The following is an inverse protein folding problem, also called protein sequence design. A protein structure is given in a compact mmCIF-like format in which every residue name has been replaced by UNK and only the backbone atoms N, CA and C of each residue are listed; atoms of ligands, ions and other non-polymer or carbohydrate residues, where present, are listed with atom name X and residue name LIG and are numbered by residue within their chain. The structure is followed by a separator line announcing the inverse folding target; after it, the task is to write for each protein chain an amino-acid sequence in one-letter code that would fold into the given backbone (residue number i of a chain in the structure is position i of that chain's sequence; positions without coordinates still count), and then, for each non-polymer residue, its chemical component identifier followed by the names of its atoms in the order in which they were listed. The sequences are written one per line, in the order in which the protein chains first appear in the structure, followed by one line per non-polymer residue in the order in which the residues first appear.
data_IF_692138291610
#
_entry.id   IF_692138291610
#
_cell.length_a   1.000
_cell.length_b   1.000
_cell.length_c   1.000
_cell.angle_alpha   90.00
_cell.angle_beta   90.00
_cell.angle_gamma   90.00
#
_symmetry.space_group_name_H-M   'P 1'
#
loop_
_entity.id
_entity.type
_entity.pdbx_description
1 polymer ?
#
# COMPACT_ATOMS: atom_id res chain seq x y z
N UNK A 1 -1.99 8.43 2.77
CA UNK A 1 -0.40 8.53 3.42
C UNK A 1 -0.98 9.25 4.44
N UNK A 2 -0.19 8.91 5.85
CA UNK A 2 -0.97 9.45 7.33
C UNK A 2 0.48 10.27 7.89
N UNK A 3 0.21 11.06 8.23
CA UNK A 3 1.36 11.93 9.07
C UNK A 3 1.41 12.27 10.17
N UNK A 4 2.40 12.16 11.53
CA UNK A 4 2.42 12.36 12.29
C UNK A 4 3.40 12.81 13.08
N UNK A 5 3.47 13.61 13.67
CA UNK A 5 4.77 14.57 14.44
C UNK A 5 5.92 13.34 14.91
N UNK A 6 6.74 13.49 14.46
CA UNK A 6 7.81 12.64 15.45
C UNK A 6 7.92 12.54 17.07
N UNK A 7 8.18 11.27 17.28
CA UNK A 7 8.24 11.76 19.23
C UNK A 7 9.00 12.71 18.90
N UNK A 8 9.31 13.52 20.17
CA UNK A 8 10.31 14.19 20.82
C UNK A 8 10.66 15.79 19.76
N UNK A 9 9.17 16.07 18.90
CA UNK A 9 9.38 17.09 17.81
C UNK A 9 8.53 17.99 18.76
N UNK A 10 8.78 19.70 18.88
CA UNK A 10 7.79 20.47 19.71
C UNK A 10 7.87 21.50 18.51
N UNK A 11 6.36 21.93 19.02
CA UNK A 11 5.68 23.31 17.65
C UNK A 11 6.21 24.59 19.52
N UNK A 12 6.71 25.49 18.84
CA UNK A 12 6.98 26.88 19.14
C UNK A 12 6.15 27.94 18.53
N UNK A 13 5.29 28.71 18.72
CA UNK A 13 4.77 29.69 18.26
C UNK A 13 5.65 31.27 19.07
N UNK A 14 5.24 32.21 17.34
CA UNK A 14 5.82 33.18 18.08
C UNK A 14 4.45 34.10 17.17
N UNK A 15 5.30 35.37 17.08
CA UNK A 15 3.86 36.40 16.51
C UNK A 15 3.92 36.60 14.74
N UNK A 16 4.72 35.96 14.67
CA UNK A 16 5.67 35.52 12.84
C UNK A 16 5.55 34.23 12.40
N UNK A 17 4.95 33.31 13.27
CA UNK A 17 4.37 31.89 12.89
C UNK A 17 4.43 30.75 14.09
N UNK A 18 5.87 30.00 13.66
CA UNK A 18 6.32 28.98 14.25
C UNK A 18 7.77 28.44 14.10
N UNK A 19 7.95 27.82 14.92
CA UNK A 19 9.20 26.91 14.56
C UNK A 19 8.77 25.40 14.91
N UNK A 20 9.23 24.67 14.57
CA UNK A 20 9.56 23.19 15.20
C UNK A 20 10.82 22.79 15.55
N UNK A 21 11.29 22.42 16.49
CA UNK A 21 11.87 21.67 16.94
C UNK A 21 12.18 20.25 17.81
N UNK A 22 13.43 19.47 17.34
CA UNK A 22 13.59 18.29 17.53
C UNK A 22 14.85 18.63 18.34
N UNK A 23 14.96 17.85 19.57
CA UNK A 23 16.22 17.59 20.93
C UNK A 23 17.25 16.88 20.45
N UNK A 24 17.15 15.62 19.77
CA UNK A 24 18.02 14.73 19.24
C UNK A 24 18.16 13.97 17.62
N UNK A 25 19.02 14.35 16.73
CA UNK A 25 19.43 15.52 16.57
C UNK A 25 19.09 16.96 16.89
N UNK A 26 19.50 17.92 17.56
CA UNK A 26 18.97 19.22 17.44
C UNK A 26 18.86 19.55 15.60
N UNK A 27 17.46 19.87 15.69
CA UNK A 27 17.17 20.20 14.55
C UNK A 27 16.23 21.37 14.49
N UNK A 28 16.12 22.84 13.67
CA UNK A 28 15.08 23.42 13.83
C UNK A 28 14.09 23.82 12.39
N UNK A 29 12.86 24.35 12.25
CA UNK A 29 12.76 24.47 10.71
C UNK A 29 11.48 25.43 11.26
N UNK A 30 11.41 26.44 10.48
CA UNK A 30 10.83 28.15 10.74
C UNK A 30 9.32 27.69 9.67
N UNK A 31 8.25 28.23 10.45
CA UNK A 31 6.88 27.86 10.21
C UNK A 31 6.40 28.99 9.87
N UNK A 32 5.45 28.89 8.59
CA UNK A 32 4.50 30.15 8.10
C UNK A 32 3.06 29.94 8.87
N UNK A 33 2.46 30.62 8.92
CA UNK A 33 1.05 30.53 9.55
C UNK A 33 -0.11 29.47 9.12
N UNK A 34 -0.13 28.78 7.57
CA UNK A 34 -0.41 27.79 7.07
C UNK A 34 0.28 26.59 8.09
N UNK A 35 1.35 26.41 7.97
CA UNK A 35 2.65 25.54 8.11
C UNK A 35 1.67 25.00 9.99
N UNK A 36 1.41 26.27 10.58
CA UNK A 36 1.43 26.03 12.07
C UNK A 36 0.25 25.72 12.13
N UNK A 37 -1.05 26.43 11.12
CA UNK A 37 -2.26 25.74 11.59
C UNK A 37 -2.45 23.82 10.95
N UNK A 38 -1.67 23.88 10.21
CA UNK A 38 -1.52 22.14 9.97
C UNK A 38 -0.78 21.19 11.21
N UNK A 39 0.56 22.02 11.58
CA UNK A 39 0.93 21.28 12.66
C UNK A 39 -0.51 21.24 13.98
N UNK A 40 -0.80 22.64 13.96
CA UNK A 40 -2.02 22.08 15.32
C UNK A 40 -2.96 21.32 14.83
N UNK A 41 -3.46 21.07 13.75
CA UNK A 41 -4.46 20.16 13.36
C UNK A 41 -3.87 18.46 13.46
N UNK A 42 -2.71 18.68 13.02
CA UNK A 42 -1.68 17.29 13.47
C UNK A 42 -1.60 16.54 14.70
N UNK A 43 -1.86 17.77 15.63
CA UNK A 43 -1.46 17.80 17.21
C UNK A 43 -2.77 17.33 18.13
N UNK A 44 -3.62 17.20 17.20
CA UNK A 44 -5.06 17.74 17.41
C UNK A 44 -5.39 15.80 17.53
N UNK A 45 -4.56 15.32 16.42
CA UNK A 45 -5.28 13.85 15.64
C UNK A 45 -3.94 12.83 15.82
N UNK A 46 -4.09 12.37 17.19
CA UNK A 46 -3.65 11.37 17.56
C UNK A 46 -2.95 10.19 16.66
N UNK A 47 -3.39 9.64 15.95
CA UNK A 47 -3.15 8.72 14.94
C UNK A 47 -2.55 9.47 13.52
N UNK A 48 -2.58 10.83 13.27
CA UNK A 48 -2.31 11.31 11.99
C UNK A 48 -3.04 12.13 11.62
N UNK A 49 -2.77 12.75 9.93
CA UNK A 49 -3.42 13.50 9.31
C UNK A 49 -3.23 12.57 7.97
N UNK A 50 -4.20 12.70 6.97
CA UNK A 50 -3.95 12.77 5.48
C UNK A 50 -3.92 14.28 5.14
N UNK A 51 -2.66 14.38 4.33
CA UNK A 51 -2.63 15.90 3.59
C UNK A 51 -4.29 16.20 2.92
N UNK A 52 -4.49 17.37 2.90
CA UNK A 52 -6.33 17.64 2.33
C UNK A 52 -5.98 18.39 0.88
N UNK A 53 -4.66 18.63 0.79
CA UNK A 53 -4.19 19.84 -0.39
C UNK A 53 -2.55 19.48 -0.83
N UNK A 54 -2.32 18.98 -2.31
CA UNK A 54 -1.08 18.87 -2.56
C UNK A 54 -0.12 20.39 -2.33
N UNK A 55 -0.37 21.60 -1.60
CA UNK A 55 0.62 22.22 -0.95
C UNK A 55 0.63 21.53 0.31
N UNK A 56 -0.22 20.86 0.84
CA UNK A 56 0.39 20.29 2.49
C UNK A 56 0.86 18.63 2.08
N UNK A 57 0.73 18.25 0.85
CA UNK A 57 1.41 17.03 0.69
C UNK A 57 2.99 17.30 1.03
N UNK A 58 3.17 18.69 -0.20
CA UNK A 58 4.40 18.90 -0.46
C UNK A 58 5.73 19.71 0.83
N UNK A 59 4.74 20.08 1.36
CA UNK A 59 5.25 20.57 2.90
C UNK A 59 5.33 19.21 3.67
N UNK A 60 4.66 18.59 4.10
CA UNK A 60 4.73 17.27 4.86
C UNK A 60 5.78 16.31 4.57
N UNK A 61 5.92 16.11 2.77
CA UNK A 61 7.35 15.52 2.40
C UNK A 61 8.59 15.95 2.58
N UNK A 62 8.45 17.41 2.92
CA UNK A 62 9.52 18.31 3.09
C UNK A 62 9.82 17.59 4.74
N UNK A 63 8.90 18.34 5.75
CA UNK A 63 9.08 17.99 6.76
C UNK A 63 9.31 16.64 7.29
N UNK A 64 9.08 15.90 6.86
CA UNK A 64 9.12 14.07 6.58
C UNK A 64 10.73 14.12 6.22
N UNK A 65 11.17 14.70 5.32
CA UNK A 65 12.81 14.28 4.91
C UNK A 65 13.28 15.28 5.89
N UNK A 66 13.20 16.08 6.78
CA UNK A 66 13.52 17.15 8.07
C UNK A 66 13.89 15.95 8.97
N UNK A 67 12.96 15.04 9.17
CA UNK A 67 12.70 14.45 10.50
C UNK A 67 11.99 14.71 10.90
N UNK A 68 11.11 16.05 11.24
CA UNK A 68 10.19 16.45 11.87
C UNK A 68 9.06 15.76 11.97
N UNK A 69 8.06 15.18 11.15
CA UNK A 69 7.27 14.03 10.84
C UNK A 69 7.75 12.84 10.47
N UNK A 70 6.72 11.72 10.85
CA UNK A 70 6.97 10.40 10.53
C UNK A 70 5.82 10.27 9.63
N UNK A 71 5.96 9.50 8.77
CA UNK A 71 5.04 9.14 7.66
C UNK A 71 4.80 7.66 7.68
N UNK A 72 3.33 7.35 7.49
CA UNK A 72 2.91 6.20 7.73
C UNK A 72 1.59 5.73 6.48
N UNK A 73 1.70 4.15 6.40
CA UNK A 73 0.58 4.12 5.82
C UNK A 73 -0.59 4.12 6.48
N UNK A 74 -1.94 3.84 6.55
CA UNK A 74 -2.64 4.05 6.94
C UNK A 74 -2.81 2.89 7.89
N UNK A 75 -2.97 3.05 9.51
CA UNK A 75 -3.62 1.55 9.69
C UNK A 75 -3.98 0.44 8.97
N UNK A 76 -3.69 -0.64 9.24
CA UNK A 76 -4.26 -1.54 8.38
C UNK A 76 -5.85 -1.64 8.85
N UNK A 77 -7.09 -1.51 7.98
CA UNK A 77 -8.37 -1.84 9.02
C UNK A 77 -8.26 -2.98 9.46
N UNK A 78 -9.45 -3.07 10.73
CA UNK A 78 -9.58 -5.07 11.18
C UNK A 78 -9.87 -5.48 9.91
N UNK A 79 -9.42 -6.07 10.34
CA UNK A 79 -9.76 -7.85 8.90
C UNK A 79 -10.96 -8.09 8.95
N UNK A 80 -12.01 -7.83 9.34
CA UNK A 80 -13.27 -7.83 8.85
C UNK A 80 -13.82 -6.52 8.22
N UNK A 81 -13.31 -5.24 7.98
CA UNK A 81 -13.15 -4.17 7.19
C UNK A 81 -12.54 -4.25 5.93
N UNK A 82 -11.06 -5.41 5.66
CA UNK A 82 -11.23 -5.10 4.70
C UNK A 82 -11.81 -5.57 3.38
N UNK A 83 -11.61 -5.25 2.12
CA UNK A 83 -12.50 -5.43 1.08
C UNK A 83 -12.73 -7.06 0.69
N UNK A 84 -13.01 -7.50 -0.40
CA UNK A 84 -12.77 -8.66 -1.40
C UNK A 84 -11.53 -8.09 -2.13
N UNK A 85 -10.54 -9.06 -2.17
CA UNK A 85 -9.81 -8.94 -3.38
C UNK A 85 -9.48 -10.42 -4.00
N UNK A 86 -9.81 -10.49 -5.43
CA UNK A 86 -9.44 -11.31 -6.14
C UNK A 86 -8.25 -10.83 -7.37
N UNK A 87 -6.86 -11.95 -7.58
CA UNK A 87 -5.52 -12.03 -7.68
C UNK A 87 -6.06 -13.02 -8.97
N UNK A 88 -5.87 -12.20 -10.31
CA UNK A 88 -5.86 -12.51 -11.35
C UNK A 88 -4.76 -12.91 -11.60
N UNK A 89 -3.92 -14.02 -11.80
CA UNK A 89 -2.90 -14.53 -12.34
C UNK A 89 -2.68 -15.37 -13.89
N UNK A 90 -2.02 -14.40 -15.04
CA UNK A 90 -2.14 -15.00 -16.38
C UNK A 90 -1.01 -15.66 -16.62
N UNK A 91 -1.16 -16.68 -17.03
CA UNK A 91 0.35 -17.47 -16.60
C UNK A 91 0.28 -18.62 -18.40
N UNK A 92 1.28 -19.13 -18.53
CA UNK A 92 1.88 -19.87 -20.03
C UNK A 92 2.86 -20.57 -19.53
N UNK A 93 2.96 -21.82 -19.90
CA UNK A 93 4.19 -22.66 -19.69
C UNK A 93 5.17 -22.10 -18.21
N UNK A 94 4.68 -21.78 -17.45
CA UNK A 94 5.73 -21.34 -15.94
C UNK A 94 5.14 -22.56 -14.66
N UNK A 95 5.57 -23.50 -14.45
CA UNK A 95 4.37 -24.23 -13.60
C UNK A 95 5.73 -23.77 -12.47
N UNK A 96 7.01 -23.98 -12.09
CA UNK A 96 7.98 -23.37 -10.97
C UNK A 96 7.71 -21.92 -10.74
N UNK A 97 7.54 -20.78 -11.64
CA UNK A 97 7.14 -19.82 -11.08
C UNK A 97 5.69 -19.04 -10.36
N UNK A 98 4.81 -20.71 -10.95
CA UNK A 98 3.14 -20.47 -10.38
C UNK A 98 3.68 -20.90 -9.64
N UNK A 99 4.21 -21.70 -9.18
CA UNK A 99 4.38 -22.84 -7.78
C UNK A 99 4.81 -21.31 -6.17
N UNK A 100 6.06 -20.95 -6.83
CA UNK A 100 6.44 -19.28 -5.87
C UNK A 100 5.30 -18.11 -5.44
N UNK A 101 4.69 -17.83 -6.86
CA UNK A 101 3.73 -17.03 -7.04
C UNK A 101 2.89 -17.67 -5.59
N UNK A 102 1.95 -18.71 -6.07
CA UNK A 102 1.17 -19.25 -5.12
C UNK A 102 1.38 -19.14 -3.56
N UNK A 103 2.39 -19.95 -3.38
CA UNK A 103 3.12 -20.13 -2.24
C UNK A 103 3.17 -18.94 -1.59
N UNK A 104 3.71 -17.73 -2.06
CA UNK A 104 3.63 -16.37 -1.56
C UNK A 104 2.56 -15.75 -1.51
N UNK A 105 1.52 -15.87 -2.22
CA UNK A 105 0.09 -15.43 -1.41
C UNK A 105 -1.05 -15.95 -0.78
N UNK A 106 -0.09 -17.56 -0.05
CA UNK A 106 -1.54 -18.44 0.79
C UNK A 106 -0.56 -17.65 1.93
N UNK A 107 0.91 -17.24 2.34
CA UNK A 107 1.84 -16.21 3.27
C UNK A 107 1.00 -14.80 3.47
N UNK A 108 0.17 -14.27 2.66
CA UNK A 108 -0.41 -13.08 2.86
C UNK A 108 -1.03 -12.93 3.96
N UNK A 109 -0.96 -11.85 5.15
CA UNK A 109 -1.79 -11.87 6.02
C UNK A 109 -2.77 -10.81 5.57
N UNK A 110 -3.96 -11.52 5.19
CA UNK A 110 -4.60 -11.14 4.48
C UNK A 110 -5.99 -11.92 4.52
N UNK A 111 -7.16 -11.74 5.15
CA UNK A 111 -8.23 -12.54 5.73
C UNK A 111 -8.42 -13.68 4.14
N UNK A 112 -8.33 -15.23 4.33
CA UNK A 112 -8.02 -16.05 3.40
C UNK A 112 -9.75 -16.00 2.89
N UNK A 113 -10.73 -16.10 3.62
CA UNK A 113 -12.51 -16.28 3.00
C UNK A 113 -12.48 -15.01 2.28
N UNK A 114 -11.55 -13.62 2.62
CA UNK A 114 -11.88 -12.68 1.37
C UNK A 114 -10.55 -12.29 0.29
N UNK A 115 -9.59 -13.20 0.51
CA UNK A 115 -9.10 -13.71 -0.84
C UNK A 115 -9.39 -14.38 -1.63
N UNK A 116 -9.20 -14.40 -2.97
CA UNK A 116 -9.75 -15.16 -4.18
C UNK A 116 -8.51 -15.42 -5.36
N UNK A 117 -7.96 -16.56 -5.18
CA UNK A 117 -6.54 -16.36 -6.68
C UNK A 117 -7.44 -16.93 -7.82
N UNK A 118 -7.42 -16.75 -8.88
CA UNK A 118 -7.67 -17.10 -10.07
C UNK A 118 -6.77 -17.39 -11.16
N UNK A 119 -6.12 -18.15 -11.42
CA UNK A 119 -5.37 -18.48 -12.55
C UNK A 119 -5.93 -18.82 -13.57
N UNK A 120 -5.86 -17.98 -14.98
CA UNK A 120 -5.79 -17.76 -16.07
C UNK A 120 -4.20 -18.60 -16.78
N UNK A 121 -4.65 -19.65 -17.26
CA UNK A 121 -3.86 -20.51 -18.25
C UNK A 121 -4.32 -20.32 -19.59
N UNK A 122 -2.84 -19.80 -20.15
CA UNK A 122 -3.41 -19.33 -21.19
C UNK A 122 -2.52 -20.15 -22.62
N UNK A 123 -3.39 -21.40 -22.64
CA UNK A 123 -2.56 -23.01 -23.00
C UNK A 123 -1.56 -23.18 -22.71
N UNK A 124 -1.46 -23.66 -21.48
CA UNK A 124 0.26 -24.33 -21.23
C UNK A 124 0.42 -26.05 -21.57
N UNK A 125 1.45 -26.04 -22.38
CA UNK A 125 2.17 -27.53 -22.22
C UNK A 125 2.46 -28.21 -21.41
N UNK A 126 3.09 -27.48 -20.32
CA UNK A 126 3.66 -28.38 -19.10
C UNK A 126 2.37 -28.51 -17.66
N UNK A 127 3.29 -28.39 -16.55
CA UNK A 127 2.10 -28.62 -15.66
C UNK A 127 1.82 -27.66 -14.47
N UNK A 128 2.35 -26.65 -15.70
CA UNK A 128 1.74 -25.02 -15.21
C UNK A 128 -0.44 -25.52 -14.45
N UNK A 129 -1.27 -26.00 -15.34
CA UNK A 129 -2.41 -25.84 -14.93
C UNK A 129 -2.83 -27.08 -13.51
N UNK A 130 -1.50 -28.35 -13.50
CA UNK A 130 -1.77 -29.13 -12.15
C UNK A 130 -1.18 -28.32 -11.18
N UNK A 131 -0.48 -27.35 -11.08
CA UNK A 131 0.06 -26.28 -10.14
C UNK A 131 -0.75 -25.47 -9.24
N UNK A 132 -1.91 -25.06 -10.36
CA UNK A 132 -2.90 -24.35 -10.03
C UNK A 132 -3.66 -24.59 -8.98
N UNK A 133 -4.17 -26.47 -9.80
CA UNK A 133 -5.21 -27.04 -8.72
C UNK A 133 -4.66 -27.51 -7.82
N UNK A 134 -3.67 -28.25 -7.80
CA UNK A 134 -2.88 -28.45 -6.02
C UNK A 134 -2.91 -27.79 -5.28
N UNK A 135 -2.07 -26.32 -5.55
CA UNK A 135 -2.51 -25.40 -4.77
C UNK A 135 -3.50 -24.46 -4.58
N UNK A 136 -5.12 -25.01 -5.04
CA UNK A 136 -6.40 -24.66 -4.53
C UNK A 136 -6.42 -22.83 -4.94
N UNK A 137 -5.65 -22.69 -6.34
CA UNK A 137 -6.32 -21.57 -6.67
C UNK A 137 -7.46 -22.36 -7.99
N UNK A 138 -8.25 -21.50 -8.40
CA UNK A 138 -9.40 -21.12 -9.14
C UNK A 138 -8.46 -21.04 -10.95
N UNK A 139 -8.60 -22.22 -11.11
CA UNK A 139 -8.06 -22.43 -12.87
C UNK A 139 -9.21 -21.95 -13.54
N UNK A 140 -8.76 -20.87 -14.60
CA UNK A 140 -9.45 -20.31 -15.74
C UNK A 140 -8.84 -21.07 -17.35
N UNK A 141 -9.49 -21.54 -18.03
CA UNK A 141 -8.59 -21.43 -19.46
C UNK A 141 -9.23 -20.20 -20.65
N UNK A 142 -7.70 -19.64 -20.57
CA UNK A 142 -8.23 -18.55 -21.47
C UNK A 142 -9.01 -18.72 -22.47
N UNK A 143 -9.29 -20.01 -23.33
CA UNK A 143 -9.92 -20.47 -24.64
C UNK A 143 -9.30 -20.33 -25.92
N UNK A 144 -7.50 -19.78 -25.74
CA UNK A 144 -7.14 -19.71 -27.29
C UNK A 144 -5.49 -20.03 -26.87
N UNK A 145 -4.79 -20.76 -27.70
CA UNK A 145 -3.30 -21.17 -27.09
C UNK A 145 -2.47 -19.69 -27.23
N UNK A 146 -2.19 -19.04 -26.43
CA UNK A 146 -1.28 -17.47 -26.56
C UNK A 146 -2.27 -16.38 -26.82
N UNK A 147 -3.17 -16.36 -26.51
CA UNK A 147 -4.11 -14.96 -26.66
C UNK A 147 -3.89 -14.05 -26.18
N UNK A 148 -2.16 -14.30 -25.09
CA UNK A 148 -1.79 -13.05 -24.52
C UNK A 148 -1.95 -12.32 -23.47
N UNK A 149 -1.32 -11.93 -22.85
CA UNK A 149 -1.51 -11.03 -21.19
C UNK A 149 -3.05 -10.50 -20.80
N UNK A 150 -3.38 -9.55 -21.88
CA UNK A 150 -4.45 -9.11 -21.88
C UNK A 150 -5.57 -9.69 -22.01
N UNK A 151 -5.64 -10.85 -22.50
CA UNK A 151 -6.50 -11.10 -23.08
C UNK A 151 -6.91 -12.59 -21.72
N UNK A 152 -6.07 -13.25 -21.79
CA UNK A 152 -5.95 -13.87 -20.32
C UNK A 152 -6.43 -12.69 -18.60
N UNK A 153 -5.88 -12.01 -18.87
CA UNK A 153 -6.33 -10.69 -17.41
C UNK A 153 -8.03 -10.63 -17.66
N UNK A 154 -8.14 -9.87 -19.31
CA UNK A 154 -9.79 -10.02 -18.77
C UNK A 154 -10.86 -11.21 -19.08
N UNK A 155 -10.22 -11.97 -19.26
CA UNK A 155 -11.29 -13.29 -19.16
C UNK A 155 -11.00 -13.64 -17.61
N UNK A 156 -10.47 -13.35 -16.69
CA UNK A 156 -10.14 -13.63 -15.37
C UNK A 156 -10.91 -12.58 -14.32
N UNK A 157 -11.14 -11.27 -15.11
CA UNK A 157 -12.05 -10.14 -14.97
C UNK A 157 -13.68 -10.45 -14.82
N UNK A 158 -14.13 -11.12 -15.70
CA UNK A 158 -15.10 -11.52 -16.22
C UNK A 158 -15.58 -10.79 -17.47
#
# INVERSE_FOLDING_TARGET
MIYRLRSGVSLRENEQGGFLVTSRPLRTVRLNPALVSLMRRMMRETDGISAATVAETRALETLAKGGFVEKSWRTVPDADDLPYVSVIIPVKDRADDLRNCLLSLAELDYPQNRLEVIVVDDGSSDKTPLVARNLGATLVESGAVGGGPAAARNKGAG
#
